data_IF_513957165947
#
_entry.id   IF_513957165947
#
_cell.length_a   1.000
_cell.length_b   1.000
_cell.length_c   1.000
_cell.angle_alpha   90.00
_cell.angle_beta   90.00
_cell.angle_gamma   90.00
#
_symmetry.space_group_name_H-M   'P 1'
#
loop_
_entity.id
_entity.type
_entity.pdbx_description
1 polymer ?
#
# COMPACT_ATOMS: atom_id res chain seq x y z
N UNK A 1 -35.56 57.49 -7.87
CA UNK A 1 -35.29 56.55 -6.17
C UNK A 1 -34.58 55.41 -6.35
N UNK A 2 -33.54 55.00 -5.90
CA UNK A 2 -33.11 54.43 -4.77
C UNK A 2 -33.75 52.83 -4.67
N UNK A 3 -32.83 51.99 -4.86
CA UNK A 3 -31.92 50.87 -4.03
C UNK A 3 -33.10 49.70 -3.89
N UNK A 4 -32.16 48.71 -3.63
CA UNK A 4 -33.12 47.24 -4.23
C UNK A 4 -33.28 46.19 -2.89
N UNK A 5 -33.26 44.88 -2.75
CA UNK A 5 -32.62 43.29 -2.26
C UNK A 5 -34.08 43.48 -1.17
N UNK A 6 -34.48 42.03 -1.48
CA UNK A 6 -34.12 40.79 -1.05
C UNK A 6 -35.00 39.27 -1.36
N UNK A 7 -34.40 38.60 -1.95
CA UNK A 7 -34.62 37.21 -1.20
C UNK A 7 -35.14 36.58 -1.67
N UNK A 8 -35.47 34.82 -1.70
CA UNK A 8 -34.32 33.70 -1.33
C UNK A 8 -33.52 32.96 -2.04
N UNK A 9 -32.63 32.60 -2.07
CA UNK A 9 -32.06 31.57 -1.58
C UNK A 9 -31.92 30.28 -1.69
N UNK A 10 -31.71 30.05 -3.31
CA UNK A 10 -31.96 28.60 -2.99
C UNK A 10 -31.08 27.47 -2.25
N UNK A 11 -31.63 26.74 -1.44
CA UNK A 11 -30.65 25.65 -0.67
C UNK A 11 -30.41 24.77 -1.64
N UNK A 12 -29.07 24.45 -2.15
CA UNK A 12 -28.64 23.43 -2.97
C UNK A 12 -27.04 23.01 -2.43
N UNK A 13 -27.14 22.14 -1.56
CA UNK A 13 -26.00 21.12 -1.25
C UNK A 13 -25.17 20.77 -1.96
N UNK A 14 -23.67 21.97 -1.45
CA UNK A 14 -22.47 21.35 -2.65
C UNK A 14 -20.77 21.60 -1.24
N UNK A 15 -21.57 20.81 0.00
CA UNK A 15 -20.72 20.70 1.00
C UNK A 15 -20.31 19.02 1.30
N UNK A 16 -20.22 18.19 -0.19
CA UNK A 16 -19.77 16.98 0.61
C UNK A 16 -18.63 16.29 -0.55
N UNK A 17 -18.17 16.63 -1.31
CA UNK A 17 -17.13 16.15 -2.39
C UNK A 17 -15.57 15.93 -2.45
N UNK A 18 -15.16 17.31 -1.39
CA UNK A 18 -13.73 17.59 -1.72
C UNK A 18 -12.50 17.01 -0.43
N UNK A 19 -13.64 15.85 0.37
CA UNK A 19 -12.82 15.94 1.55
C UNK A 19 -12.25 14.14 1.31
N UNK A 20 -12.33 13.87 0.19
CA UNK A 20 -11.39 12.35 -0.05
C UNK A 20 -10.17 12.33 -0.57
N UNK A 21 -9.78 13.39 0.16
CA UNK A 21 -8.32 13.53 -0.41
C UNK A 21 -7.40 13.32 1.02
N UNK A 22 -7.68 12.37 1.14
CA UNK A 22 -6.69 11.74 2.21
C UNK A 22 -5.59 11.23 1.18
N UNK A 23 -4.51 12.38 1.18
CA UNK A 23 -3.20 11.96 0.73
C UNK A 23 -2.84 11.94 -0.73
N UNK A 24 -3.54 11.98 -1.45
CA UNK A 24 -2.21 11.80 -2.85
C UNK A 24 -2.00 12.83 -2.94
N UNK A 25 -0.63 12.15 -2.09
CA UNK A 25 0.83 12.91 -2.60
C UNK A 25 0.81 12.47 -3.93
N UNK A 26 1.11 14.65 -4.18
CA UNK A 26 1.55 14.52 -6.07
C UNK A 26 2.89 14.41 -6.48
N UNK A 27 3.71 13.15 -6.25
CA UNK A 27 4.71 12.86 -6.20
C UNK A 27 4.60 11.38 -7.29
N UNK A 28 5.01 11.67 -8.77
CA UNK A 28 4.57 10.61 -9.68
C UNK A 28 5.74 9.59 -9.39
N UNK A 29 5.14 8.47 -8.71
CA UNK A 29 5.67 7.29 -8.54
C UNK A 29 6.16 6.60 -9.79
N UNK A 30 7.72 7.01 -9.77
CA UNK A 30 8.07 6.63 -11.15
C UNK A 30 8.88 5.39 -10.97
N UNK A 31 9.17 4.64 -11.63
CA UNK A 31 9.62 2.91 -11.92
C UNK A 31 8.98 2.29 -12.32
N UNK A 32 9.53 0.85 -12.72
CA UNK A 32 9.08 -0.78 -13.46
C UNK A 32 8.20 -0.54 -12.07
N UNK A 33 7.17 -1.70 -12.16
CA UNK A 33 6.66 -2.76 -11.31
C UNK A 33 8.04 -3.33 -10.33
N UNK A 34 8.93 -3.54 -11.08
CA UNK A 34 9.81 -4.78 -10.36
C UNK A 34 10.45 -3.85 -9.26
N UNK A 35 11.24 -2.38 -9.76
CA UNK A 35 11.94 -1.47 -9.12
C UNK A 35 10.64 -0.70 -8.05
N UNK A 36 9.64 -0.65 -8.29
CA UNK A 36 8.54 -0.50 -7.30
C UNK A 36 8.20 -1.37 -6.21
N UNK A 37 8.06 -2.78 -6.55
CA UNK A 37 7.92 -3.62 -5.29
C UNK A 37 9.09 -4.11 -4.65
N UNK A 38 10.02 -4.02 -5.02
CA UNK A 38 11.76 -3.87 -4.50
C UNK A 38 11.48 -2.28 -3.33
N UNK A 39 11.31 -1.08 -3.85
CA UNK A 39 11.26 0.08 -2.73
C UNK A 39 10.63 -0.60 -1.60
N UNK A 40 8.82 -0.85 -2.46
CA UNK A 40 7.91 -1.65 -0.71
C UNK A 40 8.80 -2.32 -0.02
N UNK A 41 9.08 -3.40 -0.43
CA UNK A 41 10.41 -4.54 0.08
C UNK A 41 10.90 -3.92 0.73
N UNK A 42 11.83 -3.06 0.67
CA UNK A 42 12.91 -2.69 1.52
C UNK A 42 12.34 -1.61 2.59
N UNK A 43 10.83 -1.51 2.46
CA UNK A 43 10.05 -0.53 3.55
C UNK A 43 9.31 -1.05 4.59
N UNK A 44 9.31 -2.68 4.06
CA UNK A 44 9.19 -3.60 5.82
C UNK A 44 10.04 -3.39 6.61
N UNK A 45 9.58 -3.45 7.38
CA UNK A 45 10.14 -3.75 8.91
C UNK A 45 10.77 -4.53 8.82
N UNK A 46 12.20 -4.81 9.71
CA UNK A 46 12.56 -5.98 10.27
C UNK A 46 13.58 -5.93 12.05
N UNK A 47 12.95 -6.08 12.79
CA UNK A 47 11.47 -7.40 12.39
C UNK A 47 10.05 -6.97 12.04
N UNK A 48 9.27 -7.83 11.64
CA UNK A 48 8.30 -7.20 11.00
C UNK A 48 6.93 -6.63 12.32
N UNK A 49 5.92 -5.76 11.87
CA UNK A 49 5.62 -5.42 13.42
C UNK A 49 3.98 -6.58 13.93
N UNK A 50 4.02 -6.66 15.08
CA UNK A 50 2.87 -7.82 16.15
C UNK A 50 1.70 -6.31 16.07
N UNK A 51 0.54 -6.66 16.22
CA UNK A 51 -0.19 -5.87 15.93
C UNK A 51 -0.89 -5.19 17.58
N UNK A 52 -0.43 -6.14 18.41
CA UNK A 52 -0.56 -5.61 19.71
C UNK A 52 0.42 -4.75 20.50
N UNK A 53 1.43 -5.68 20.41
CA UNK A 53 2.53 -5.03 21.06
C UNK A 53 3.22 -3.53 20.00
N UNK A 54 3.27 -3.89 19.04
CA UNK A 54 3.57 -2.15 17.92
C UNK A 54 2.27 -1.62 17.50
N UNK A 55 1.51 -1.31 17.78
CA UNK A 55 0.11 -1.40 17.45
C UNK A 55 -0.41 -1.24 15.82
N UNK A 56 -2.10 -1.37 16.06
CA UNK A 56 -2.54 -1.46 14.54
C UNK A 56 -2.11 -1.09 13.31
N UNK A 57 -1.56 0.21 13.57
CA UNK A 57 -1.59 0.98 12.68
C UNK A 57 -0.22 0.52 11.59
N UNK A 58 0.87 0.48 12.44
CA UNK A 58 2.59 0.12 12.26
C UNK A 58 2.26 -1.72 11.38
N UNK A 59 1.11 -2.67 12.22
CA UNK A 59 0.81 -3.48 11.57
C UNK A 59 0.23 -3.73 9.87
N UNK A 60 -0.81 -2.70 9.96
CA UNK A 60 -1.90 -2.49 8.47
C UNK A 60 -0.87 -1.70 7.70
N UNK A 61 -0.08 -0.72 7.90
CA UNK A 61 1.21 0.07 7.25
C UNK A 61 2.11 -1.36 6.52
N UNK A 62 2.28 -2.08 7.50
CA UNK A 62 3.35 -3.42 6.46
C UNK A 62 2.26 -4.19 6.19
N UNK A 63 0.99 -5.12 6.17
CA UNK A 63 0.32 -5.92 5.60
C UNK A 63 0.53 -4.87 4.16
N UNK A 64 -0.19 -3.69 4.00
CA UNK A 64 -0.28 -2.70 3.07
C UNK A 64 0.36 -2.69 1.69
N UNK A 65 2.03 -2.41 2.60
CA UNK A 65 3.19 -2.52 1.86
C UNK A 65 3.38 -4.00 1.26
N UNK A 66 3.00 -4.56 1.77
CA UNK A 66 3.76 -6.62 1.78
C UNK A 66 2.72 -6.71 0.19
N UNK A 67 1.49 -6.55 0.87
CA UNK A 67 0.41 -7.07 -0.32
C UNK A 67 0.85 -6.11 -2.17
N UNK A 68 1.03 -4.59 -1.92
CA UNK A 68 1.22 -4.10 -2.72
C UNK A 68 2.87 -4.13 -3.16
N UNK A 69 3.72 -4.81 -2.43
CA UNK A 69 4.87 -5.50 -2.97
C UNK A 69 4.64 -6.81 -4.10
N UNK A 70 3.85 -7.63 -3.51
CA UNK A 70 3.38 -8.84 -4.21
C UNK A 70 2.89 -8.44 -5.21
N UNK A 71 1.69 -7.49 -5.56
CA UNK A 71 0.84 -7.18 -6.83
C UNK A 71 1.84 -6.65 -8.03
N UNK A 72 2.69 -5.61 -7.65
CA UNK A 72 3.68 -4.98 -8.75
C UNK A 72 5.03 -6.34 -9.02
N UNK A 73 5.50 -7.00 -8.06
CA UNK A 73 6.21 -7.96 -8.60
C UNK A 73 5.29 -9.41 -9.56
N UNK A 74 4.14 -9.48 -9.19
CA UNK A 74 3.68 -10.26 -10.19
C UNK A 74 3.54 -9.43 -11.44
N UNK A 75 3.29 -7.96 -11.45
CA UNK A 75 2.80 -7.83 -13.06
C UNK A 75 4.08 -7.57 -13.34
N UNK A 76 5.34 -7.06 -12.66
CA UNK A 76 6.93 -7.66 -13.52
C UNK A 76 7.12 -9.07 -14.00
N UNK A 77 6.74 -9.72 -13.28
CA UNK A 77 6.78 -11.21 -13.69
C UNK A 77 6.06 -11.70 -14.69
N UNK A 78 4.69 -11.36 -15.02
CA UNK A 78 3.83 -11.20 -16.04
C UNK A 78 4.79 -10.40 -17.50
N UNK A 79 5.46 -9.61 -17.09
CA UNK A 79 6.06 -9.01 -17.89
C UNK A 79 7.41 -9.45 -18.79
N UNK A 80 8.10 -10.03 -17.53
CA UNK A 80 9.59 -10.73 -17.74
C UNK A 80 9.82 -11.84 -16.68
N UNK A 81 10.03 -13.16 -16.73
CA UNK A 81 9.47 -14.26 -15.79
C UNK A 81 10.51 -14.20 -15.21
N UNK A 82 12.27 -13.08 -15.34
CA UNK A 82 13.52 -13.44 -14.20
C UNK A 82 12.74 -12.41 -13.08
N UNK A 83 11.43 -12.14 -12.92
CA UNK A 83 10.70 -11.41 -11.63
C UNK A 83 10.35 -12.84 -11.00
N UNK A 84 10.08 -13.99 -11.65
CA UNK A 84 8.94 -15.00 -11.11
C UNK A 84 9.46 -14.97 -9.20
N UNK A 85 10.84 -15.25 -8.81
CA UNK A 85 11.22 -15.82 -7.83
C UNK A 85 11.08 -14.51 -6.68
N UNK A 86 11.16 -13.31 -7.40
CA UNK A 86 10.64 -12.07 -6.03
C UNK A 86 9.08 -12.42 -5.99
N UNK A 87 7.69 -12.13 -6.86
CA UNK A 87 6.74 -12.18 -6.54
C UNK A 87 6.10 -13.77 -6.01
N UNK A 88 6.80 -14.77 -5.53
CA UNK A 88 7.12 -16.09 -5.37
C UNK A 88 7.10 -15.91 -3.90
N UNK A 89 8.16 -15.69 -3.68
CA UNK A 89 8.43 -15.11 -2.30
C UNK A 89 7.27 -14.00 -1.69
N UNK A 90 7.31 -12.84 -1.96
CA UNK A 90 6.37 -12.11 -1.66
C UNK A 90 4.74 -13.12 -1.17
N UNK A 91 4.18 -13.63 -2.25
CA UNK A 91 3.57 -14.60 -2.43
C UNK A 91 3.29 -15.60 -0.93
N UNK A 92 4.49 -16.02 -0.54
CA UNK A 92 4.51 -16.89 0.43
C UNK A 92 4.28 -16.41 1.78
N UNK A 93 5.34 -14.63 1.61
CA UNK A 93 4.80 -14.16 2.96
C UNK A 93 3.56 -13.97 3.15
N UNK A 94 2.66 -13.32 2.47
CA UNK A 94 1.35 -13.56 2.44
C UNK A 94 0.46 -14.71 2.61
N UNK A 95 0.80 -15.80 1.75
CA UNK A 95 0.71 -16.36 2.37
C UNK A 95 0.44 -17.37 4.25
N UNK A 96 1.65 -16.86 4.40
CA UNK A 96 2.06 -17.22 6.13
C UNK A 96 1.07 -15.98 6.91
N UNK A 97 0.82 -15.01 6.74
CA UNK A 97 0.43 -14.24 7.40
C UNK A 97 -0.99 -14.87 7.39
N UNK A 98 -1.90 -15.15 6.45
CA UNK A 98 -3.03 -15.62 6.22
C UNK A 98 -3.21 -16.96 6.47
N UNK A 99 -2.37 -17.61 7.13
CA UNK A 99 -2.45 -18.84 7.73
C UNK A 99 -2.37 -18.88 9.04
N UNK A 100 -1.77 -18.07 9.86
CA UNK A 100 -1.03 -17.62 11.42
C UNK A 100 -1.72 -16.97 11.69
N UNK A 101 -2.28 -15.28 10.52
CA UNK A 101 -2.47 -14.33 11.71
C UNK A 101 -1.59 -13.74 12.22
N UNK A 102 0.16 -13.90 12.09
CA UNK A 102 1.11 -13.37 12.51
C UNK A 102 1.94 -13.60 11.54
N UNK A 103 2.38 -11.83 11.70
CA UNK A 103 3.37 -11.32 10.12
C UNK A 103 4.64 -11.22 10.94
N UNK A 104 5.07 -12.14 12.25
CA UNK A 104 6.63 -12.51 12.50
C UNK A 104 7.10 -13.84 11.00
N UNK A 105 5.79 -14.57 10.95
CA UNK A 105 6.03 -15.55 9.78
C UNK A 105 6.43 -15.43 8.09
N UNK A 106 6.07 -14.12 8.11
CA UNK A 106 6.47 -13.58 6.52
C UNK A 106 7.90 -13.62 7.08
N UNK A 107 8.76 -13.11 7.74
CA UNK A 107 9.94 -12.66 7.99
C UNK A 107 11.21 -13.14 7.20
N UNK A 108 10.84 -14.76 7.04
CA UNK A 108 11.69 -15.36 6.59
C UNK A 108 11.82 -15.05 4.74
N UNK A 109 10.42 -15.34 4.49
CA UNK A 109 9.89 -14.78 2.77
C UNK A 109 10.18 -13.35 2.90
N UNK A 110 10.19 -12.73 3.58
CA UNK A 110 10.60 -11.06 3.17
C UNK A 110 12.11 -10.77 2.83
N UNK A 111 12.90 -11.54 3.72
CA UNK A 111 14.30 -11.89 3.64
C UNK A 111 14.81 -12.42 2.61
N UNK A 112 14.08 -13.55 2.26
CA UNK A 112 14.18 -13.89 0.72
C UNK A 112 14.37 -13.19 -0.83
N UNK A 113 12.54 -12.24 -0.31
CA UNK A 113 12.18 -11.14 -1.57
C UNK A 113 13.28 -10.22 -1.32
N UNK A 114 14.22 -9.56 -0.56
CA UNK A 114 15.07 -8.43 -0.50
C UNK A 114 16.44 -8.74 -1.10
N UNK A 115 16.52 -10.54 -1.21
CA UNK A 115 17.76 -11.31 -2.11
C UNK A 115 17.26 -10.91 -3.77
N UNK A 116 16.07 -10.68 -4.16
CA UNK A 116 15.90 -10.49 -5.65
C UNK A 116 15.47 -8.98 -5.84
N UNK A 117 16.32 -8.52 -5.05
CA UNK A 117 15.43 -6.91 -5.14
C UNK A 117 16.57 -6.09 -6.14
#
# INVERSE_FOLDING_TARGET
MRRPIVGTAAAGLLLALAACQSGAATGKVQGTDAELACAAVHRLPDPMPDSKADGEQAFDIALARLAGAEELARAAALADAKFQPLADALREAQQQISVTFDAHQAEPAVKKARTYC
#
